data_IF_254676655957
#
_entry.id   IF_254676655957
#
_cell.length_a   1.000
_cell.length_b   1.000
_cell.length_c   1.000
_cell.angle_alpha   90.00
_cell.angle_beta   90.00
_cell.angle_gamma   90.00
#
_symmetry.space_group_name_H-M   'P 1'
#
loop_
_entity.id
_entity.type
_entity.pdbx_description
1 polymer ?
#
# COMPACT_ATOMS: atom_id res chain seq x y z
N UNK A 1 4.01 -17.50 -6.49
CA UNK A 1 2.73 -17.12 -5.13
C UNK A 1 1.97 -17.04 -5.85
N UNK A 2 1.96 -15.81 -6.68
CA UNK A 2 0.88 -15.03 -7.16
C UNK A 2 -0.28 -15.63 -8.46
N UNK A 3 1.27 -16.33 -9.33
CA UNK A 3 1.32 -16.62 -10.97
C UNK A 3 0.38 -18.60 -10.36
N UNK A 4 0.57 -19.06 -9.04
CA UNK A 4 0.15 -20.41 -8.96
C UNK A 4 -0.50 -20.09 -7.61
N UNK A 5 -1.42 -19.52 -7.61
CA UNK A 5 -2.47 -18.80 -6.78
C UNK A 5 -4.31 -19.12 -7.27
N UNK A 6 -5.18 -19.11 -6.39
CA UNK A 6 -6.53 -19.49 -6.96
C UNK A 6 -6.86 -17.22 -7.00
N UNK A 7 -5.73 -16.88 -6.90
CA UNK A 7 -5.91 -15.53 -6.98
C UNK A 7 -4.56 -14.72 -8.14
N UNK A 8 -4.95 -15.93 -9.21
CA UNK A 8 -3.82 -15.48 -10.38
C UNK A 8 -4.32 -14.37 -11.38
N UNK A 9 -5.83 -14.55 -11.88
CA UNK A 9 -6.38 -13.30 -12.42
C UNK A 9 -6.60 -12.03 -11.62
N UNK A 10 -6.03 -12.01 -10.73
CA UNK A 10 -6.56 -10.77 -9.66
C UNK A 10 -5.61 -9.87 -9.98
N UNK A 11 -5.41 -8.39 -9.01
CA UNK A 11 -4.46 -7.42 -9.20
C UNK A 11 -3.43 -8.34 -8.60
N UNK A 12 -1.79 -8.33 -9.21
CA UNK A 12 -0.42 -7.76 -8.21
C UNK A 12 -0.01 -6.76 -8.22
N UNK A 13 0.43 -5.88 -7.13
CA UNK A 13 0.65 -4.92 -6.71
C UNK A 13 1.88 -5.01 -5.80
N UNK A 14 3.41 -4.54 -6.60
CA UNK A 14 4.51 -4.77 -5.54
C UNK A 14 4.50 -2.91 -4.88
N UNK A 15 5.26 -2.93 -3.63
CA UNK A 15 5.25 -1.85 -3.17
C UNK A 15 6.65 -2.01 -2.74
N UNK A 16 7.94 -0.99 -3.18
CA UNK A 16 9.35 -0.90 -2.77
C UNK A 16 9.01 -0.15 -1.43
N UNK A 17 8.87 0.12 -0.30
CA UNK A 17 8.87 0.19 0.62
C UNK A 17 9.76 1.58 0.94
N UNK A 18 11.36 1.17 0.61
CA UNK A 18 12.71 2.17 0.69
C UNK A 18 12.05 3.37 -0.08
N UNK A 19 12.03 2.88 -1.79
CA UNK A 19 11.52 3.63 -2.70
C UNK A 19 10.65 5.51 -2.46
N UNK A 20 9.68 5.07 -1.15
CA UNK A 20 8.66 5.45 -0.57
C UNK A 20 9.15 6.59 0.60
N UNK A 21 9.22 8.25 0.22
CA UNK A 21 9.26 8.90 1.94
C UNK A 21 8.11 8.18 2.96
N UNK A 22 8.54 8.36 4.24
CA UNK A 22 7.59 7.82 5.04
C UNK A 22 6.78 8.41 5.19
N UNK A 23 6.60 9.43 5.22
CA UNK A 23 5.78 10.75 5.42
C UNK A 23 4.52 10.52 4.59
N UNK A 24 4.98 9.88 3.51
CA UNK A 24 3.71 9.56 2.21
C UNK A 24 3.50 8.18 1.80
N UNK A 25 4.23 7.04 2.81
CA UNK A 25 3.77 5.79 2.37
C UNK A 25 2.44 5.25 3.12
N UNK A 26 2.02 6.04 3.96
CA UNK A 26 0.60 5.58 4.85
C UNK A 26 -0.77 6.10 3.58
N UNK A 27 -0.23 7.45 3.21
CA UNK A 27 -1.40 7.41 1.83
C UNK A 27 -1.31 7.01 0.59
N UNK A 28 -0.06 6.67 0.53
CA UNK A 28 0.26 5.36 -0.91
C UNK A 28 -0.45 4.40 -0.56
N UNK A 29 -0.49 3.96 0.99
CA UNK A 29 -0.93 1.86 1.09
C UNK A 29 -2.32 2.11 1.07
N UNK A 30 -2.75 3.28 1.73
CA UNK A 30 -3.88 3.50 2.28
C UNK A 30 -5.22 4.42 1.60
N UNK A 31 -4.29 5.10 0.88
CA UNK A 31 -4.99 5.97 0.00
C UNK A 31 -5.46 7.39 0.69
N UNK A 32 -5.68 8.49 0.45
CA UNK A 32 -6.50 10.07 0.55
C UNK A 32 -6.78 10.60 -0.11
N UNK A 33 -8.07 11.27 0.58
CA UNK A 33 -8.80 12.44 0.16
C UNK A 33 -8.06 13.52 0.07
N UNK A 34 -8.77 14.30 -1.27
CA UNK A 34 -8.59 15.53 -1.11
C UNK A 34 -8.50 16.31 -0.21
N UNK A 35 -7.48 17.29 0.24
CA UNK A 35 -6.87 18.07 1.61
C UNK A 35 -6.75 17.47 2.57
N UNK A 36 -6.61 16.09 2.38
CA UNK A 36 -5.96 15.26 4.10
C UNK A 36 -4.84 15.89 4.44
N UNK A 37 -3.70 16.70 3.48
CA UNK A 37 -2.30 16.94 3.85
C UNK A 37 -2.64 18.25 2.86
N UNK A 38 -1.28 18.82 3.20
CA UNK A 38 -1.05 20.45 2.09
C UNK A 38 0.19 19.44 1.23
N UNK A 39 -0.47 19.71 -0.11
CA UNK A 39 -0.74 18.87 -1.29
C UNK A 39 -1.12 17.77 -1.90
N UNK A 40 -2.25 17.26 -1.20
CA UNK A 40 -3.40 16.68 -1.44
C UNK A 40 -3.91 17.46 -2.29
N UNK A 41 -4.04 17.64 -3.61
CA UNK A 41 -4.37 18.37 -4.32
C UNK A 41 -5.80 16.96 -5.57
N UNK A 42 -5.75 16.12 -5.39
CA UNK A 42 -6.45 14.57 -5.24
C UNK A 42 -7.06 14.42 -4.75
N UNK A 43 -8.09 13.28 -4.62
CA UNK A 43 -7.74 11.64 -3.78
C UNK A 43 -7.49 10.81 -4.40
N UNK A 44 -6.55 9.72 -3.72
CA UNK A 44 -5.91 8.82 -4.66
C UNK A 44 -6.25 7.29 -3.72
N UNK A 45 -6.94 6.60 -4.40
CA UNK A 45 -7.14 5.65 -3.67
C UNK A 45 -5.74 4.62 -3.08
N UNK A 46 -5.69 3.83 -2.43
CA UNK A 46 -4.52 3.37 -1.46
C UNK A 46 -4.07 1.95 -2.44
N UNK A 47 -2.73 1.64 -2.14
CA UNK A 47 -2.51 0.43 -2.85
C UNK A 47 -3.18 -1.22 -2.16
N UNK A 48 -3.63 -1.30 -0.90
CA UNK A 48 -4.41 -1.71 -0.65
C UNK A 48 -5.70 -2.14 -1.51
N UNK A 49 -6.19 -0.97 -1.99
CA UNK A 49 -7.34 -1.40 -2.86
C UNK A 49 -7.30 -1.63 -4.30
N UNK A 50 -6.35 -1.14 -4.55
CA UNK A 50 -5.89 -1.35 -5.74
C UNK A 50 -5.43 -3.11 -6.13
N UNK A 51 -4.69 -3.78 -4.84
CA UNK A 51 -4.68 -4.99 -5.07
C UNK A 51 -5.94 -6.02 -4.19
N UNK A 52 -6.93 -5.43 -3.92
CA UNK A 52 -8.23 -5.87 -3.42
C UNK A 52 -8.69 -7.23 -4.41
N UNK A 53 -8.68 -8.66 -4.00
CA UNK A 53 -9.00 -9.61 -4.62
C UNK A 53 -7.89 -10.24 -5.28
N UNK A 54 -6.77 -9.83 -5.27
CA UNK A 54 -5.09 -10.48 -5.64
C UNK A 54 -4.20 -9.89 -4.63
N UNK A 55 -2.65 -9.75 -5.45
CA UNK A 55 -1.77 -9.93 -4.48
C UNK A 55 -1.20 -8.73 -4.39
N UNK A 56 -0.92 -8.43 -2.61
CA UNK A 56 0.18 -6.90 -2.69
C UNK A 56 1.54 -7.75 -2.00
N UNK A 57 2.84 -7.42 -2.63
CA UNK A 57 4.24 -7.53 -1.96
C UNK A 57 4.62 -7.02 -1.81
N UNK A 58 5.16 -6.37 -0.59
CA UNK A 58 5.94 -5.52 0.49
C UNK A 58 7.30 -6.21 -0.02
N UNK A 59 8.40 -4.68 -0.39
CA UNK A 59 9.51 -5.19 -0.48
C UNK A 59 10.14 -4.20 0.47
N UNK A 60 11.45 -4.40 1.28
CA UNK A 60 12.18 -3.74 1.85
C UNK A 60 11.41 -3.01 2.98
N UNK A 61 10.30 -4.30 3.57
CA UNK A 61 9.26 -3.98 4.62
C UNK A 61 9.81 -3.08 6.22
N UNK A 62 11.39 -3.60 6.34
CA UNK A 62 12.32 -2.91 7.54
C UNK A 62 12.20 -1.78 7.18
N UNK A 63 12.22 -0.89 5.88
CA UNK A 63 11.93 0.66 6.33
C UNK A 63 10.77 1.07 6.55
N UNK A 64 9.47 0.62 6.90
CA UNK A 64 8.36 1.23 7.27
C UNK A 64 8.54 1.66 8.69
N UNK A 65 7.92 2.75 8.82
CA UNK A 65 7.91 2.79 9.95
C UNK A 65 6.75 1.98 11.18
N UNK A 66 7.12 1.79 12.26
CA UNK A 66 6.33 1.06 13.45
C UNK A 66 5.00 1.64 13.57
N UNK A 67 4.55 2.37 13.47
CA UNK A 67 3.11 2.89 13.04
C UNK A 67 2.49 2.51 12.12
N UNK A 68 3.23 2.59 10.66
CA UNK A 68 2.38 1.86 9.31
C UNK A 68 2.67 0.34 9.46
N UNK A 69 3.76 0.18 10.21
CA UNK A 69 3.19 -1.52 10.37
C UNK A 69 2.09 -2.22 11.40
N UNK A 70 1.98 -1.61 12.34
CA UNK A 70 1.19 -1.55 13.39
C UNK A 70 -0.33 -1.23 12.50
N UNK A 71 -0.41 0.03 11.45
CA UNK A 71 -1.82 -0.45 10.49
C UNK A 71 -2.13 -1.80 9.77
N UNK A 72 -0.66 -1.88 8.79
CA UNK A 72 -1.01 -2.86 8.44
C UNK A 72 -1.40 -4.24 9.09
N UNK A 73 -1.07 -4.64 9.98
CA UNK A 73 -1.32 -5.55 11.01
C UNK A 73 -2.85 -5.46 10.74
N UNK A 74 -3.52 -4.69 10.76
CA UNK A 74 -4.75 -4.40 11.11
C UNK A 74 -5.32 -4.86 9.67
N UNK A 75 -4.91 -5.23 8.61
CA UNK A 75 -5.37 -5.34 7.36
C UNK A 75 -5.36 -6.51 7.07
N UNK A 76 -4.19 -7.45 7.41
CA UNK A 76 -3.61 -9.01 7.35
C UNK A 76 -5.31 -9.83 7.88
#
# INVERSE_FOLDING_TARGET
>A
VHEHSSRIDGPFVAVNCAAIPESMLEAVLFGHVKGAFTGATNSQSGKFEEANGGTILFDEIGEMSPAVQAKLLRVL
#
